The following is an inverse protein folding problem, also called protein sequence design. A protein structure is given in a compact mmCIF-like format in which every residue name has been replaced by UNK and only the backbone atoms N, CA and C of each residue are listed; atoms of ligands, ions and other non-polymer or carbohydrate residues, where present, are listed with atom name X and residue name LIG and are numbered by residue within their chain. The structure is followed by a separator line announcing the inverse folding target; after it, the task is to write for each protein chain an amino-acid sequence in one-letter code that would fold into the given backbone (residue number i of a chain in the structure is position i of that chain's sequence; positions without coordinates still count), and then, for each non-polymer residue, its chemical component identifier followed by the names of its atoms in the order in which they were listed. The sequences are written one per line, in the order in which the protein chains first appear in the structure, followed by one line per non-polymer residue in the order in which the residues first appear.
data_IF_966985019989
#
_entry.id   IF_966985019989
#
_cell.length_a   1.000
_cell.length_b   1.000
_cell.length_c   1.000
_cell.angle_alpha   90.00
_cell.angle_beta   90.00
_cell.angle_gamma   90.00
#
_symmetry.space_group_name_H-M   'P 1'
#
loop_
_entity.id
_entity.type
_entity.pdbx_description
1 polymer ?
#
# COMPACT_ATOMS: atom_id res chain seq x y z
N UNK A 1 10.59 -32.98 30.93
CA UNK A 1 10.69 -33.11 29.15
C UNK A 1 9.29 -32.30 28.89
N UNK A 2 9.29 -30.89 28.37
CA UNK A 2 8.27 -30.53 28.08
C UNK A 2 8.52 -30.89 26.08
N UNK A 3 6.71 -31.12 26.47
CA UNK A 3 6.18 -31.63 24.79
C UNK A 3 6.14 -30.37 23.89
N UNK A 4 7.30 -30.73 23.15
CA UNK A 4 7.46 -29.36 22.12
C UNK A 4 6.01 -30.11 21.10
N UNK A 5 5.30 -29.08 20.06
CA UNK A 5 4.54 -29.36 18.99
C UNK A 5 5.28 -29.00 18.21
N UNK A 6 5.61 -29.51 16.55
CA UNK A 6 5.74 -29.16 15.43
C UNK A 6 4.32 -28.54 14.88
N UNK A 7 4.54 -27.57 14.07
CA UNK A 7 3.12 -26.59 13.39
C UNK A 7 3.55 -26.04 11.92
N UNK A 8 3.04 -26.88 10.78
CA UNK A 8 3.22 -26.43 9.33
C UNK A 8 2.50 -24.81 9.39
N UNK A 9 3.05 -24.21 8.52
CA UNK A 9 2.55 -23.03 8.77
C UNK A 9 3.02 -22.64 7.39
N UNK A 10 2.03 -21.89 6.13
CA UNK A 10 2.07 -21.64 5.43
C UNK A 10 2.36 -19.82 5.17
N UNK A 11 3.42 -19.43 4.75
CA UNK A 11 4.12 -17.95 5.06
C UNK A 11 4.96 -17.45 3.57
N UNK A 12 4.00 -16.19 2.76
CA UNK A 12 5.06 -15.65 1.74
C UNK A 12 4.70 -16.88 0.26
N UNK A 13 4.10 -17.52 0.90
CA UNK A 13 4.21 -19.12 -0.36
C UNK A 13 5.17 -20.68 -0.18
N UNK A 14 5.77 -20.07 0.99
CA UNK A 14 6.44 -21.46 1.53
C UNK A 14 6.20 -22.05 2.78
N UNK A 15 6.53 -23.18 2.83
CA UNK A 15 6.37 -23.95 3.67
C UNK A 15 7.11 -23.25 5.20
N UNK A 16 6.62 -23.53 6.68
CA UNK A 16 7.86 -23.29 7.45
C UNK A 16 7.30 -24.08 8.77
N UNK A 17 8.10 -24.51 9.24
CA UNK A 17 7.61 -25.58 10.92
C UNK A 17 7.63 -24.86 12.02
N UNK A 18 6.70 -24.29 12.20
CA UNK A 18 7.17 -23.63 13.82
C UNK A 18 7.17 -24.79 14.79
N UNK A 19 8.37 -24.58 16.08
CA UNK A 19 8.23 -25.19 17.18
C UNK A 19 7.91 -24.55 18.39
N UNK A 20 6.78 -25.32 18.88
CA UNK A 20 5.92 -24.45 19.89
C UNK A 20 5.49 -24.92 21.20
N UNK A 21 5.93 -24.64 22.36
CA UNK A 21 5.34 -25.33 23.84
C UNK A 21 3.97 -25.48 23.51
N UNK A 22 3.67 -26.34 24.99
CA UNK A 22 2.37 -26.98 25.19
C UNK A 22 0.90 -25.34 25.97
N UNK A 23 2.14 -24.44 25.97
CA UNK A 23 1.21 -23.38 26.21
C UNK A 23 1.01 -22.31 24.95
N UNK A 24 1.44 -22.81 23.51
CA UNK A 24 1.47 -21.93 22.68
C UNK A 24 2.29 -20.56 21.94
N UNK A 25 3.50 -20.98 22.77
CA UNK A 25 4.52 -19.65 22.88
C UNK A 25 5.38 -20.78 21.57
N UNK A 26 5.94 -19.69 20.95
CA UNK A 26 6.82 -20.18 19.95
C UNK A 26 8.69 -20.32 20.53
N UNK A 27 9.00 -21.60 20.32
CA UNK A 27 10.92 -21.75 20.86
C UNK A 27 11.52 -21.55 19.37
N UNK A 28 11.20 -22.19 18.32
CA UNK A 28 12.04 -21.94 16.85
C UNK A 28 11.43 -22.26 15.93
N UNK A 29 11.48 -21.78 14.77
CA UNK A 29 11.13 -22.51 13.43
C UNK A 29 12.14 -22.97 12.74
N UNK A 30 11.87 -23.80 11.48
CA UNK A 30 12.29 -24.81 10.55
C UNK A 30 11.70 -24.15 9.18
N UNK A 31 12.91 -23.50 8.54
CA UNK A 31 12.89 -23.41 7.00
C UNK A 31 13.34 -24.18 5.86
N UNK A 32 12.04 -25.61 5.11
CA UNK A 32 12.71 -26.56 4.55
C UNK A 32 13.82 -26.10 3.70
N UNK A 33 13.56 -25.12 2.87
CA UNK A 33 14.29 -24.47 1.45
C UNK A 33 15.67 -24.34 2.02
N UNK A 34 15.55 -23.37 2.83
CA UNK A 34 16.74 -22.68 3.44
C UNK A 34 17.72 -24.14 4.01
N UNK A 35 16.86 -24.71 4.83
CA UNK A 35 17.63 -26.09 5.13
C UNK A 35 18.00 -25.12 6.28
N UNK A 36 17.14 -24.60 7.48
CA UNK A 36 17.78 -24.13 8.50
C UNK A 36 16.83 -23.84 9.44
N UNK A 37 17.05 -24.19 10.71
CA UNK A 37 16.42 -23.91 12.13
C UNK A 37 16.88 -22.29 12.64
N UNK A 38 15.63 -21.73 13.31
CA UNK A 38 16.06 -20.57 14.04
C UNK A 38 15.61 -20.52 15.36
N UNK A 39 16.49 -20.74 16.42
CA UNK A 39 16.40 -20.58 17.78
C UNK A 39 16.07 -19.29 18.38
N UNK A 40 15.00 -19.25 18.66
CA UNK A 40 14.19 -18.14 19.56
C UNK A 40 14.92 -18.16 20.88
N UNK A 41 15.11 -19.49 21.79
CA UNK A 41 15.81 -19.59 23.03
C UNK A 41 17.20 -20.66 22.68
N UNK A 42 18.37 -20.18 23.70
CA UNK A 42 19.11 -21.41 23.22
C UNK A 42 18.84 -22.34 23.96
N UNK A 43 18.39 -22.42 25.36
CA UNK A 43 17.81 -23.44 26.43
C UNK A 43 17.34 -24.32 25.80
N UNK A 44 16.30 -24.16 24.61
CA UNK A 44 15.45 -25.36 23.66
C UNK A 44 16.16 -26.37 23.29
N UNK A 45 17.70 -26.28 22.56
CA UNK A 45 18.22 -26.75 21.31
C UNK A 45 18.04 -27.63 20.97
N UNK A 46 18.71 -28.91 21.81
CA UNK A 46 18.34 -30.56 21.53
C UNK A 46 16.93 -30.81 21.97
N UNK A 47 15.86 -30.66 22.80
CA UNK A 47 14.64 -30.59 22.51
C UNK A 47 13.73 -29.83 21.28
N UNK A 48 14.07 -28.99 20.42
CA UNK A 48 13.69 -28.49 19.41
C UNK A 48 14.31 -29.49 18.24
N UNK A 49 15.77 -29.89 18.17
CA UNK A 49 16.01 -30.86 17.25
C UNK A 49 15.75 -32.38 17.17
N UNK A 50 14.98 -32.62 18.52
CA UNK A 50 14.41 -33.79 18.60
C UNK A 50 13.13 -33.91 17.84
N UNK A 51 12.40 -32.52 18.48
CA UNK A 51 11.09 -32.44 17.94
C UNK A 51 11.01 -32.33 16.35
N UNK A 52 12.15 -31.71 15.16
CA UNK A 52 11.84 -31.33 14.21
C UNK A 52 12.66 -32.76 13.65
N UNK A 53 13.29 -33.75 14.28
CA UNK A 53 14.27 -34.86 13.72
C UNK A 53 13.74 -35.43 12.25
N UNK A 54 12.18 -35.86 12.75
CA UNK A 54 11.44 -36.76 11.43
C UNK A 54 11.26 -35.80 10.06
N UNK A 55 11.22 -33.91 10.53
CA UNK A 55 11.43 -33.20 9.00
C UNK A 55 12.57 -32.79 8.66
N UNK A 56 13.49 -32.81 9.36
CA UNK A 56 15.05 -32.55 8.83
C UNK A 56 15.57 -33.29 7.64
N UNK A 57 15.53 -32.59 6.29
CA UNK A 57 16.60 -33.54 5.52
C UNK A 57 17.78 -32.85 4.88
N UNK A 58 18.52 -33.52 5.03
CA UNK A 58 19.93 -33.15 4.49
C UNK A 58 20.96 -32.13 5.76
N UNK A 59 21.80 -31.76 5.11
CA UNK A 59 22.77 -30.75 6.62
C UNK A 59 21.59 -29.70 6.42
N UNK A 60 21.65 -29.50 7.87
CA UNK A 60 20.99 -28.40 8.46
C UNK A 60 21.78 -27.61 9.01
N UNK A 61 21.84 -25.88 8.94
CA UNK A 61 21.72 -25.01 9.77
C UNK A 61 21.10 -24.31 10.85
N UNK A 62 21.85 -23.93 11.92
CA UNK A 62 21.08 -23.73 13.28
C UNK A 62 21.92 -22.52 13.55
N UNK A 63 20.90 -21.72 13.64
CA UNK A 63 21.08 -20.26 13.97
C UNK A 63 20.54 -19.02 12.87
N UNK A 64 20.59 -17.56 13.00
CA UNK A 64 20.02 -16.77 12.16
C UNK A 64 20.64 -16.75 10.81
N UNK A 65 20.27 -16.48 9.72
CA UNK A 65 21.04 -16.35 8.34
C UNK A 65 22.08 -15.55 8.63
N UNK A 66 23.54 -16.10 7.99
CA UNK A 66 24.36 -15.08 7.88
C UNK A 66 23.94 -13.96 6.95
N UNK A 67 24.76 -12.33 7.12
CA UNK A 67 23.90 -11.38 6.78
C UNK A 67 24.45 -11.44 5.34
N UNK A 68 23.88 -10.82 4.80
CA UNK A 68 23.25 -10.84 3.25
C UNK A 68 24.62 -10.34 2.80
N UNK A 69 25.64 -11.10 2.01
CA UNK A 69 27.14 -10.71 1.51
C UNK A 69 26.57 -9.47 0.72
N UNK A 70 27.28 -8.16 -0.08
CA UNK A 70 27.21 -6.80 -0.96
C UNK A 70 26.47 -7.26 -2.33
N UNK A 71 26.79 -9.00 -2.90
CA UNK A 71 26.08 -8.98 -4.06
C UNK A 71 24.54 -9.66 -3.88
N UNK A 72 24.25 -10.19 -2.73
CA UNK A 72 23.11 -10.95 -2.30
C UNK A 72 22.21 -9.33 -1.77
N UNK A 73 22.82 -8.57 -0.84
CA UNK A 73 22.34 -6.75 -1.05
C UNK A 73 21.42 -6.37 -1.99
N UNK A 74 22.90 -6.35 -3.13
CA UNK A 74 22.18 -5.58 -4.38
C UNK A 74 21.32 -6.45 -5.49
N UNK A 75 21.22 -7.59 -4.62
CA UNK A 75 19.75 -8.02 -5.75
C UNK A 75 18.41 -8.30 -4.92
N UNK A 76 18.76 -7.85 -3.61
CA UNK A 76 17.12 -7.39 -2.52
C UNK A 76 17.32 -5.86 -3.13
N UNK A 77 18.56 -5.05 -3.09
CA UNK A 77 17.40 -3.66 -4.24
C UNK A 77 16.58 -3.50 -5.32
N UNK A 78 15.76 -3.37 -4.76
CA UNK A 78 14.60 -2.80 -5.99
C UNK A 78 15.45 -2.31 -7.27
N UNK A 79 15.01 -2.83 -8.45
CA UNK A 79 15.47 -2.22 -9.53
C UNK A 79 14.84 -1.16 -9.82
N UNK A 80 16.08 0.06 -9.97
CA UNK A 80 15.29 1.99 -10.72
C UNK A 80 14.34 1.85 -11.47
N UNK A 81 14.14 1.15 -12.55
CA UNK A 81 12.77 1.13 -13.08
C UNK A 81 11.76 0.42 -12.42
N UNK A 82 11.91 -0.51 -11.54
CA UNK A 82 10.75 -1.34 -10.38
C UNK A 82 10.10 -0.82 -9.52
N UNK A 83 11.56 0.43 -9.20
CA UNK A 83 11.04 1.59 -7.70
C UNK A 83 9.53 2.04 -8.12
N UNK A 84 8.53 2.30 -7.50
CA UNK A 84 7.61 3.50 -7.79
C UNK A 84 7.67 4.73 -6.78
N UNK A 85 8.76 4.61 -5.34
CA UNK A 85 8.68 5.22 -4.57
C UNK A 85 9.33 6.80 -5.45
N UNK A 86 10.24 6.80 -6.30
CA UNK A 86 10.07 8.60 -7.26
C UNK A 86 9.36 8.73 -7.92
N UNK A 87 8.05 8.03 -8.22
CA UNK A 87 7.18 8.88 -8.74
C UNK A 87 6.34 10.11 -8.48
N UNK A 88 6.16 10.91 -9.00
CA UNK A 88 5.69 12.27 -8.68
C UNK A 88 4.33 12.55 -8.68
N UNK A 89 3.42 13.16 -7.62
CA UNK A 89 1.77 13.43 -7.92
C UNK A 89 1.54 13.58 -9.53
N UNK A 90 0.95 12.61 -10.37
CA UNK A 90 0.60 13.12 -11.56
C UNK A 90 1.29 12.58 -12.19
N UNK A 91 2.43 11.83 -12.05
CA UNK A 91 3.26 11.12 -13.27
C UNK A 91 3.14 10.26 -14.41
N UNK A 92 1.58 9.59 -14.34
CA UNK A 92 1.48 9.26 -15.40
C UNK A 92 0.58 10.24 -16.61
N UNK A 93 0.00 11.07 -15.87
CA UNK A 93 -0.57 12.36 -16.22
C UNK A 93 0.33 12.89 -17.51
N UNK A 94 1.15 13.57 -16.92
CA UNK A 94 3.07 14.17 -17.36
C UNK A 94 3.49 13.50 -18.71
N UNK A 95 3.45 12.17 -18.18
CA UNK A 95 4.03 11.00 -19.30
C UNK A 95 2.63 11.22 -20.66
N UNK A 96 1.99 11.37 -19.74
CA UNK A 96 0.49 11.10 -21.20
C UNK A 96 0.28 11.86 -21.81
N UNK A 97 0.86 13.60 -20.90
CA UNK A 97 0.41 14.73 -22.01
C UNK A 97 1.81 15.07 -22.33
N UNK A 98 2.58 14.79 -22.92
CA UNK A 98 3.96 14.69 -23.07
C UNK A 98 3.85 13.86 -24.51
N UNK A 99 3.47 12.54 -23.97
CA UNK A 99 3.67 11.78 -25.69
C UNK A 99 2.27 11.69 -26.53
N UNK A 100 1.39 12.73 -25.90
CA UNK A 100 0.32 13.21 -26.98
C UNK A 100 -0.47 14.49 -26.35
N UNK A 101 0.54 15.26 -26.71
CA UNK A 101 0.01 17.10 -26.72
C UNK A 101 -1.05 17.16 -27.09
N UNK A 102 -2.44 18.04 -26.49
CA UNK A 102 -3.30 18.31 -27.11
C UNK A 102 -3.15 19.15 -28.54
N UNK A 103 -3.66 18.65 -29.55
CA UNK A 103 -3.15 18.60 -30.89
C UNK A 103 -4.48 19.65 -31.41
N UNK A 104 -5.71 20.29 -30.26
CA UNK A 104 -6.67 21.26 -30.88
C UNK A 104 -6.19 22.52 -30.34
N UNK A 105 -5.81 22.71 -31.83
CA UNK A 105 -6.59 24.22 -31.76
C UNK A 105 -7.68 25.13 -30.95
N UNK A 106 -8.10 24.48 -29.73
CA UNK A 106 -9.52 24.75 -28.74
C UNK A 106 -8.53 25.90 -27.75
N UNK A 107 -8.78 27.59 -28.14
CA UNK A 107 -8.63 28.01 -26.99
C UNK A 107 -9.64 28.19 -25.61
N UNK A 108 -10.84 27.29 -26.60
CA UNK A 108 -12.10 27.62 -25.61
C UNK A 108 -12.59 26.13 -24.80
N UNK A 109 -11.42 25.29 -24.79
CA UNK A 109 -11.58 23.69 -23.57
C UNK A 109 -10.57 23.81 -23.24
N UNK A 110 -9.77 23.66 -22.18
CA UNK A 110 -8.68 23.34 -21.69
C UNK A 110 -8.97 21.64 -21.41
N UNK A 111 -7.74 21.04 -21.66
CA UNK A 111 -7.44 20.04 -21.79
C UNK A 111 -7.90 19.13 -20.24
N UNK A 112 -9.20 18.74 -20.24
CA UNK A 112 -9.37 17.48 -18.99
C UNK A 112 -8.13 17.46 -18.11
N UNK A 113 -7.17 16.57 -18.98
CA UNK A 113 -6.04 16.11 -18.23
C UNK A 113 -5.07 16.78 -17.23
N UNK A 114 -5.09 18.38 -18.04
CA UNK A 114 -3.92 19.36 -17.08
C UNK A 114 -5.22 19.84 -15.62
N UNK A 115 -6.54 19.44 -15.73
CA UNK A 115 -6.94 19.86 -14.45
C UNK A 115 -7.05 18.67 -13.37
N UNK A 116 -6.64 17.48 -14.58
CA UNK A 116 -6.29 16.27 -13.16
C UNK A 116 -5.30 16.26 -12.51
N UNK A 117 -4.17 16.55 -13.41
CA UNK A 117 -2.91 16.66 -13.11
C UNK A 117 -2.98 18.18 -11.89
N UNK A 118 -3.34 18.70 -11.90
CA UNK A 118 -3.32 19.74 -10.95
C UNK A 118 -3.73 19.60 -9.33
N UNK A 119 -5.04 18.70 -9.42
CA UNK A 119 -5.58 17.95 -8.34
C UNK A 119 -4.54 16.88 -8.24
N UNK A 120 -3.96 16.29 -8.40
CA UNK A 120 -2.91 15.15 -7.98
C UNK A 120 -2.30 16.22 -7.71
N UNK A 121 -1.07 16.99 -7.99
CA UNK A 121 -0.45 18.19 -7.56
C UNK A 121 -0.81 18.23 -5.95
N UNK A 122 -1.68 19.11 -5.92
CA UNK A 122 -2.22 19.79 -4.91
C UNK A 122 -2.61 18.68 -3.78
N UNK A 123 -2.91 17.73 -3.87
CA UNK A 123 -3.28 16.47 -2.88
C UNK A 123 -2.21 15.75 -2.61
N UNK A 124 -1.32 15.69 -3.95
CA UNK A 124 -0.06 15.00 -3.39
C UNK A 124 1.18 15.33 -2.30
N UNK A 125 1.04 16.88 -2.66
CA UNK A 125 1.42 18.07 -2.02
C UNK A 125 1.39 18.34 -0.26
N UNK A 126 -0.50 17.73 -0.18
CA UNK A 126 -0.74 18.11 1.07
C UNK A 126 -0.70 16.78 1.76
N UNK A 127 -0.54 15.58 0.91
CA UNK A 127 0.35 14.42 1.32
C UNK A 127 1.32 14.37 2.01
N UNK A 128 2.29 14.87 1.11
CA UNK A 128 4.04 14.81 1.18
C UNK A 128 4.59 15.41 2.32
N UNK A 129 3.47 16.39 2.75
CA UNK A 129 3.47 16.77 4.41
C UNK A 129 3.67 16.25 5.59
N UNK A 130 2.73 14.84 5.21
CA UNK A 130 2.48 14.08 6.24
C UNK A 130 4.20 13.07 6.46
N UNK A 131 4.95 12.82 5.93
CA UNK A 131 5.88 11.76 5.57
C UNK A 131 7.06 12.28 6.43
N UNK A 132 7.40 13.45 7.74
CA UNK A 132 8.15 13.56 8.21
C UNK A 132 7.08 13.10 9.79
N UNK A 133 5.91 12.55 10.50
CA UNK A 133 5.20 11.98 11.15
C UNK A 133 4.91 10.52 10.64
N UNK A 134 6.01 9.70 10.21
CA UNK A 134 5.88 8.32 10.15
C UNK A 134 4.93 7.78 9.12
N UNK A 135 5.09 8.63 8.58
CA UNK A 135 3.82 8.04 7.25
C UNK A 135 4.71 8.31 6.00
N UNK A 136 4.64 7.34 4.72
CA UNK A 136 4.62 7.84 3.14
C UNK A 136 3.56 7.38 2.75
N UNK A 137 4.11 8.36 1.47
CA UNK A 137 3.46 8.29 0.54
C UNK A 137 3.82 7.65 -1.02
N UNK A 138 2.97 7.18 -1.80
CA UNK A 138 3.28 6.86 -2.90
C UNK A 138 2.73 7.40 -4.18
N UNK A 139 2.81 7.60 -5.15
CA UNK A 139 2.01 8.36 -6.20
C UNK A 139 1.98 7.78 -7.49
N UNK A 140 1.17 7.77 -8.41
CA UNK A 140 1.11 7.43 -9.71
C UNK A 140 1.27 5.91 -9.79
N UNK A 141 0.38 4.96 -8.61
CA UNK A 141 0.98 3.45 -8.73
C UNK A 141 -0.08 2.95 -9.73
N UNK A 142 0.61 1.60 -10.65
CA UNK A 142 0.01 1.52 -11.68
C UNK A 142 -0.87 0.29 -11.45
N UNK A 143 -2.46 -0.44 -11.58
CA UNK A 143 -2.89 -0.87 -11.66
C UNK A 143 -3.76 -1.81 -12.97
N UNK A 144 -3.81 -3.01 -12.74
CA UNK A 144 -3.96 -3.86 -14.44
C UNK A 144 -5.29 -3.23 -14.99
N UNK A 145 -5.21 -3.51 -16.28
CA UNK A 145 -6.28 -2.89 -16.95
C UNK A 145 -6.05 -1.35 -17.41
N UNK A 146 -4.93 -0.40 -17.22
CA UNK A 146 -5.15 0.50 -17.59
C UNK A 146 -5.32 1.73 -16.05
N UNK A 147 -5.61 1.12 -15.88
CA UNK A 147 -6.18 2.04 -14.34
C UNK A 147 -4.68 2.71 -13.20
N UNK A 148 -4.88 3.45 -12.57
CA UNK A 148 -3.97 3.67 -11.80
C UNK A 148 -4.19 4.39 -10.15
N UNK A 149 -3.82 4.32 -9.59
CA UNK A 149 -4.14 4.79 -7.96
C UNK A 149 -3.41 6.26 -8.16
N UNK A 150 -4.12 7.01 -7.34
CA UNK A 150 -3.34 8.22 -7.76
C UNK A 150 -2.08 8.53 -6.48
N UNK A 151 -2.46 8.70 -5.40
CA UNK A 151 -1.94 8.52 -4.41
C UNK A 151 -2.38 7.37 -3.42
N UNK A 152 -1.07 6.40 -2.41
CA UNK A 152 -1.16 5.60 -1.52
C UNK A 152 -0.45 6.41 -0.62
N UNK A 153 -1.26 6.15 0.35
CA UNK A 153 -0.87 6.97 1.92
C UNK A 153 -1.00 5.50 2.64
N UNK A 154 0.39 5.46 3.95
CA UNK A 154 0.70 4.20 4.53
C UNK A 154 1.52 4.96 5.72
N UNK A 155 1.09 4.59 6.92
CA UNK A 155 1.21 4.92 8.05
C UNK A 155 0.52 4.43 9.43
N UNK A 156 0.97 4.91 10.29
CA UNK A 156 0.14 4.28 11.96
C UNK A 156 -1.27 3.87 11.86
N UNK A 157 -1.74 5.05 11.45
CA UNK A 157 -3.39 4.64 10.81
C UNK A 157 -4.13 4.06 10.02
N UNK A 158 -3.12 3.20 9.14
CA UNK A 158 -2.97 2.47 8.33
C UNK A 158 -3.37 3.04 6.43
N UNK A 159 -3.48 2.29 5.94
CA UNK A 159 -3.42 2.31 4.61
C UNK A 159 -4.62 3.07 4.12
N UNK A 160 -4.65 4.35 3.01
CA UNK A 160 -5.45 4.45 2.25
C UNK A 160 -4.64 5.34 0.69
N UNK A 161 -5.97 4.48 0.05
CA UNK A 161 -6.13 4.46 -1.93
C UNK A 161 -6.58 6.14 -1.75
N UNK A 162 -6.11 7.32 -1.99
CA UNK A 162 -6.97 8.52 -2.07
C UNK A 162 -6.86 8.91 -3.69
N UNK A 163 -7.87 9.20 -4.27
CA UNK A 163 -8.34 9.22 -5.30
C UNK A 163 -8.40 11.25 -5.59
N UNK A 164 -7.47 12.07 -6.36
CA UNK A 164 -7.95 13.02 -6.30
C UNK A 164 -8.64 13.64 -7.50
N UNK A 165 -10.02 14.49 -7.04
CA UNK A 165 -10.61 15.31 -7.90
C UNK A 165 -10.51 16.57 -7.89
N UNK A 166 -10.27 17.55 -9.12
CA UNK A 166 -10.08 18.84 -9.08
C UNK A 166 -11.95 19.30 -9.43
N UNK A 167 -11.92 19.67 -7.93
CA UNK A 167 -13.14 20.63 -7.61
C UNK A 167 -12.78 22.18 -7.17
N UNK A 168 -12.00 23.02 -8.09
CA UNK A 168 -11.54 24.70 -7.20
C UNK A 168 -12.75 25.33 -7.77
N UNK A 169 -12.77 26.29 -7.18
CA UNK A 169 -14.24 27.23 -6.92
C UNK A 169 -14.81 26.49 -7.17
N UNK A 170 -15.85 25.20 -7.05
CA UNK A 170 -16.89 24.42 -7.56
C UNK A 170 -17.50 23.81 -6.00
N UNK A 171 -18.68 23.88 -6.49
CA UNK A 171 -19.45 23.53 -5.11
C UNK A 171 -19.55 21.98 -5.59
N UNK A 172 -19.66 21.07 -4.62
CA UNK A 172 -19.21 19.50 -4.88
C UNK A 172 -20.48 19.13 -4.51
N UNK A 173 -21.22 18.02 -4.85
CA UNK A 173 -22.80 17.47 -4.49
C UNK A 173 -22.42 15.54 -4.04
N UNK A 174 -22.26 15.49 -3.04
CA UNK A 174 -21.61 14.01 -3.19
C UNK A 174 -23.32 12.85 -2.68
N UNK A 175 -23.73 12.22 -3.62
CA UNK A 175 -24.80 11.15 -3.03
C UNK A 175 -24.60 9.41 -3.67
N UNK A 176 -24.37 9.20 -2.72
CA UNK A 176 -23.01 7.83 -3.31
C UNK A 176 -24.52 6.82 -4.36
N UNK A 177 -23.94 6.20 -5.43
CA UNK A 177 -22.44 6.21 -5.57
C UNK A 177 -22.28 7.70 -6.14
N UNK A 178 -23.07 8.73 -6.41
CA UNK A 178 -22.75 9.68 -7.57
C UNK A 178 -22.27 11.07 -7.31
N UNK A 179 -21.11 11.92 -7.60
CA UNK A 179 -20.48 12.69 -7.65
C UNK A 179 -20.98 13.70 -8.36
N UNK A 180 -20.79 14.88 -8.00
CA UNK A 180 -21.52 16.15 -9.25
C UNK A 180 -20.54 16.99 -8.58
N UNK A 181 -20.06 18.29 -9.95
CA UNK A 181 -19.16 19.11 -9.83
C UNK A 181 -20.27 20.65 -10.39
N UNK A 182 -20.17 21.17 -9.33
CA UNK A 182 -21.10 22.81 -10.03
C UNK A 182 -22.78 22.27 -10.82
N UNK A 183 -22.53 22.08 -11.80
CA UNK A 183 -23.62 22.37 -13.10
C UNK A 183 -23.50 20.92 -13.53
N UNK A 184 -22.32 20.42 -13.45
CA UNK A 184 -22.20 19.22 -14.03
C UNK A 184 -23.12 17.98 -13.88
N UNK A 185 -23.11 17.22 -15.02
CA UNK A 185 -24.20 15.66 -14.71
C UNK A 185 -22.99 14.58 -13.46
N UNK A 186 -24.40 14.07 -12.36
CA UNK A 186 -23.28 13.33 -11.52
C UNK A 186 -22.57 11.60 -12.11
N UNK A 187 -21.61 11.70 -11.56
CA UNK A 187 -20.59 10.67 -11.92
C UNK A 187 -20.28 9.88 -10.89
N UNK A 188 -20.56 8.53 -11.40
CA UNK A 188 -20.16 6.98 -10.36
C UNK A 188 -19.06 7.01 -9.96
N UNK A 189 -18.23 8.22 -9.38
CA UNK A 189 -16.92 7.96 -9.09
C UNK A 189 -16.56 7.40 -7.86
N UNK A 190 -17.66 7.24 -6.37
CA UNK A 190 -17.40 6.44 -5.60
C UNK A 190 -17.33 4.93 -5.83
N UNK A 191 -18.06 4.46 -6.50
CA UNK A 191 -17.50 3.00 -7.18
C UNK A 191 -16.56 3.02 -7.69
N UNK A 192 -15.69 3.80 -8.42
CA UNK A 192 -14.39 3.59 -8.56
C UNK A 192 -13.14 3.82 -7.97
N UNK A 193 -13.31 4.55 -6.66
CA UNK A 193 -12.42 5.02 -5.86
C UNK A 193 -12.74 3.62 -4.94
N UNK A 194 -14.09 2.98 -4.85
CA UNK A 194 -13.74 1.86 -4.09
C UNK A 194 -13.00 0.65 -4.50
N UNK A 195 -13.07 0.73 -6.25
CA UNK A 195 -12.73 -0.40 -6.37
C UNK A 195 -11.11 -0.65 -7.02
N UNK A 196 -10.86 1.00 -6.51
CA UNK A 196 -9.04 1.11 -7.40
C UNK A 196 -8.56 0.30 -5.39
N UNK A 197 -9.41 0.77 -4.41
CA UNK A 197 -9.36 0.61 -2.83
C UNK A 197 -9.01 -1.20 -2.83
N UNK A 198 -10.26 -1.53 -3.12
CA UNK A 198 -10.18 -3.05 -2.91
C UNK A 198 -9.28 -4.06 -3.69
N UNK A 199 -9.04 -3.23 -5.20
CA UNK A 199 -7.74 -3.46 -5.95
C UNK A 199 -6.18 -3.06 -4.95
N UNK A 200 -5.90 -2.62 -4.37
CA UNK A 200 -4.68 -1.81 -3.68
C UNK A 200 -4.57 -2.82 -2.37
N UNK A 201 -5.95 -2.80 -1.96
CA UNK A 201 -6.20 -4.44 -0.35
C UNK A 201 -5.61 -5.83 -1.04
N UNK A 202 -6.03 -6.07 -2.21
CA UNK A 202 -5.46 -7.41 -2.84
C UNK A 202 -4.17 -7.71 -2.93
N UNK A 203 -3.89 -6.69 -3.84
CA UNK A 203 -2.00 -6.32 -4.02
C UNK A 203 -1.22 -6.75 -2.96
N UNK A 204 -1.75 -5.40 -1.70
CA UNK A 204 -1.17 -5.15 -0.36
C UNK A 204 -1.23 -6.90 0.71
N UNK A 205 -2.17 -6.99 0.39
CA UNK A 205 -2.59 -8.35 1.19
C UNK A 205 -2.98 -7.82 2.66
N UNK A 206 -3.90 -6.35 2.89
CA UNK A 206 -3.93 -5.73 3.42
C UNK A 206 -5.06 -4.27 3.35
N UNK A 207 -6.08 -4.31 4.56
CA UNK A 207 -6.84 -2.95 4.26
C UNK A 207 -6.95 -1.47 4.18
N UNK A 208 -6.72 -1.63 2.76
CA UNK A 208 -6.69 -0.32 1.92
C UNK A 208 -8.41 0.59 1.74
N UNK A 209 -8.11 1.69 2.75
CA UNK A 209 -9.42 2.62 2.82
C UNK A 209 -9.51 3.47 2.40
N UNK A 210 -10.48 3.91 1.29
CA UNK A 210 -11.06 4.72 0.32
C UNK A 210 -11.38 5.93 0.22
N UNK A 211 -10.25 7.24 -0.22
CA UNK A 211 -10.49 8.81 0.12
C UNK A 211 -11.05 9.15 -1.09
N UNK A 212 -12.17 9.69 -1.55
CA UNK A 212 -12.28 10.94 -2.41
C UNK A 212 -11.60 12.25 -2.02
N UNK A 213 -10.44 12.94 -2.69
CA UNK A 213 -9.48 13.86 -2.37
C UNK A 213 -9.89 14.94 -3.26
N UNK A 214 -10.74 16.01 -2.46
CA UNK A 214 -11.22 17.33 -3.35
C UNK A 214 -9.92 18.53 -3.11
N UNK A 215 -9.77 18.91 -4.73
CA UNK A 215 -8.70 19.91 -3.97
C UNK A 215 -9.61 21.21 -4.80
N UNK A 216 -9.16 22.04 -3.98
CA UNK A 216 -9.69 23.62 -3.64
C UNK A 216 -11.33 23.81 -4.00
N UNK A 217 -12.11 22.56 -3.06
CA UNK A 217 -13.27 22.70 -3.04
C UNK A 217 -14.14 24.15 -3.07
N UNK A 218 -15.06 24.56 -3.32
CA UNK A 218 -15.84 25.85 -2.56
C UNK A 218 -17.04 25.41 -1.90
N UNK A 219 -17.30 24.61 -1.61
CA UNK A 219 -18.52 23.65 -0.56
C UNK A 219 -18.63 22.51 -0.98
N UNK A 220 -18.46 21.89 0.19
CA UNK A 220 -18.60 20.28 0.05
C UNK A 220 -20.46 20.08 0.47
N UNK A 221 -20.97 19.63 -0.17
CA UNK A 221 -22.15 19.11 0.42
C UNK A 221 -22.64 17.06 0.40
N UNK A 222 -23.14 16.75 1.52
CA UNK A 222 -23.10 15.31 1.67
C UNK A 222 -24.77 15.51 1.57
N UNK A 223 -24.97 14.47 0.82
CA UNK A 223 -26.40 13.92 1.12
C UNK A 223 -26.50 13.06 2.30
N UNK A 224 -25.97 12.11 2.15
CA UNK A 224 -25.93 10.96 3.09
C UNK A 224 -23.98 11.03 3.02
N UNK A 225 -23.76 10.33 4.11
CA UNK A 225 -22.08 9.71 4.55
C UNK A 225 -21.78 8.89 3.71
N UNK A 226 -21.26 9.02 2.57
CA UNK A 226 -21.05 7.98 1.51
C UNK A 226 -20.57 6.39 2.56
N UNK A 227 -20.98 5.40 1.90
CA UNK A 227 -20.52 4.19 2.92
C UNK A 227 -18.71 3.34 2.47
N UNK A 228 -17.94 3.86 3.33
CA UNK A 228 -16.76 3.16 3.60
C UNK A 228 -16.26 4.27 2.28
N UNK A 229 -16.32 5.17 2.32
CA UNK A 229 -15.49 5.80 1.49
C UNK A 229 -15.75 7.66 2.42
N UNK A 230 -14.01 7.98 2.69
CA UNK A 230 -14.07 9.06 3.28
C UNK A 230 -13.70 10.11 2.14
N UNK A 231 -14.45 11.36 2.53
CA UNK A 231 -14.77 12.25 1.44
C UNK A 231 -13.68 13.96 2.34
N UNK A 232 -12.96 14.08 1.83
CA UNK A 232 -12.24 14.80 2.42
C UNK A 232 -11.76 16.38 1.30
N UNK A 233 -11.74 17.37 1.77
CA UNK A 233 -10.97 18.45 0.57
C UNK A 233 -9.40 18.48 1.08
N UNK A 234 -8.73 18.87 0.48
CA UNK A 234 -7.10 18.90 0.49
C UNK A 234 -6.49 19.80 1.34
N UNK A 235 -7.36 20.58 2.27
CA UNK A 235 -6.88 21.04 3.77
C UNK A 235 -7.72 20.30 4.91
N UNK A 236 -7.92 19.31 4.69
CA UNK A 236 -8.56 18.27 5.79
C UNK A 236 -7.98 16.87 5.87
N UNK A 237 -6.45 16.53 4.48
CA UNK A 237 -6.06 15.06 4.42
C UNK A 237 -5.26 15.44 5.50
N UNK A 238 -4.55 16.40 6.63
CA UNK A 238 -3.97 16.42 7.44
C UNK A 238 -4.63 15.07 8.40
N UNK A 239 -5.96 15.02 8.66
CA UNK A 239 -6.64 14.36 9.93
C UNK A 239 -6.67 13.10 9.70
N UNK A 240 -6.05 12.44 8.52
CA UNK A 240 -5.49 10.96 8.29
C UNK A 240 -4.87 10.53 9.02
N UNK A 241 -3.92 11.53 9.40
CA UNK A 241 -2.64 11.52 10.46
C UNK A 241 -3.12 11.19 11.66
N UNK A 242 -4.25 12.08 12.06
CA UNK A 242 -5.15 12.18 13.43
C UNK A 242 -5.57 11.22 14.30
N UNK A 243 -5.77 9.88 13.29
CA UNK A 243 -6.33 8.42 13.72
C UNK A 243 -5.39 7.43 14.95
N UNK A 244 -6.12 6.69 15.42
CA UNK A 244 -5.28 5.83 16.35
C UNK A 244 -4.60 5.14 15.34
N UNK A 245 -3.34 4.94 16.02
CA UNK A 245 -2.47 3.77 15.45
C UNK A 245 -2.82 2.74 15.64
N UNK A 246 -2.96 2.02 14.48
CA UNK A 246 -3.17 0.44 13.88
C UNK A 246 -2.13 -0.42 13.77
N UNK A 247 -1.52 0.06 12.96
CA UNK A 247 0.11 -0.66 12.59
C UNK A 247 0.85 0.07 13.55
N UNK A 248 1.75 -0.97 13.56
CA UNK A 248 3.30 -0.58 14.14
C UNK A 248 4.35 -0.37 13.57
N UNK A 249 5.10 0.50 13.81
CA UNK A 249 6.45 1.08 12.38
C UNK A 249 7.08 0.35 11.84
N UNK A 250 7.50 -1.37 12.03
CA UNK A 250 7.54 -2.14 11.32
C UNK A 250 7.03 -3.09 10.52
N UNK A 251 5.52 -2.66 10.22
CA UNK A 251 4.63 -2.81 9.42
C UNK A 251 3.75 -2.05 8.59
N UNK A 252 4.45 -0.34 8.76
CA UNK A 252 4.63 0.20 7.93
C UNK A 252 5.64 0.14 6.84
N UNK A 253 6.85 -0.42 7.35
CA UNK A 253 8.17 -0.28 6.52
C UNK A 253 7.31 -1.06 5.81
N UNK A 254 7.74 -2.44 6.20
CA UNK A 254 7.37 -3.16 5.32
C UNK A 254 6.08 -3.74 4.38
N UNK A 255 4.90 -2.81 4.75
CA UNK A 255 3.93 -2.78 3.47
C UNK A 255 4.70 -1.19 2.82
N UNK A 256 5.62 -0.46 2.87
CA UNK A 256 5.74 0.73 2.23
C UNK A 256 6.54 0.07 1.34
N UNK A 257 7.39 -0.92 1.54
CA UNK A 257 8.61 -1.66 0.81
C UNK A 257 7.80 -2.45 0.03
N UNK A 258 6.96 -3.37 0.27
CA UNK A 258 5.61 -4.00 -0.57
C UNK A 258 5.33 -3.26 -1.78
N UNK A 259 4.67 -2.35 -1.23
CA UNK A 259 3.90 -1.24 -2.13
C UNK A 259 5.28 -0.46 -3.39
N UNK A 260 6.03 0.14 -3.05
CA UNK A 260 7.08 0.73 -3.77
C UNK A 260 7.63 -0.05 -4.56
N UNK A 261 7.60 -1.65 -4.88
CA UNK A 261 7.92 -2.25 -5.92
C UNK A 261 6.67 -2.72 -7.16
N UNK A 262 6.82 -2.57 -8.14
CA UNK A 262 6.16 -2.62 -9.75
C UNK A 262 5.51 -3.83 -9.67
N UNK A 263 6.14 -4.97 -9.54
CA UNK A 263 5.96 -6.21 -9.62
C UNK A 263 4.59 -6.66 -8.47
N UNK A 264 4.22 -5.79 -7.27
CA UNK A 264 3.80 -6.16 -6.70
C UNK A 264 2.23 -5.54 -6.94
N UNK A 265 1.78 -4.71 -8.30
CA UNK A 265 0.75 -4.66 -8.86
C UNK A 265 0.21 -4.79 -10.19
N UNK A 266 1.22 -5.95 -10.70
CA UNK A 266 0.94 -6.52 -12.06
C UNK A 266 0.34 -7.80 -11.69
N UNK A 267 0.18 -8.42 -10.67
CA UNK A 267 -0.47 -9.77 -10.27
C UNK A 267 -1.96 -9.44 -10.02
N UNK A 268 -2.26 -8.26 -9.58
CA UNK A 268 -3.82 -7.69 -8.91
C UNK A 268 -5.06 -8.21 -10.46
#
# INVERSE_FOLDING_TARGET
MSRLRVIPTWRHGHEQLYVCRTDGSNVAWYDPDAGRVNLLSDDSRDDVLDALGPFLTGEVAIGPPPPPNPAELARLTLHPDDDLAPNRPGEALLVALDRAPSRTHRWLRPDPRRRALEAEQTVGEALDRLDGAGWHTLHSLPLPGGDRLHHLLIGPGGLFAVHALNARGQRVHVADPLVSLGRGAPEPLLHRVRAAAGRASHALTAEVRPVLALAGPAEVGLATPPRGVRVLSDTDLPDLARGAAVLKPADVEALHAMARDRHTWTAV
#
